data_IF_388608310576
#
_entry.id   IF_388608310576
#
_cell.length_a   1.000
_cell.length_b   1.000
_cell.length_c   1.000
_cell.angle_alpha   90.00
_cell.angle_beta   90.00
_cell.angle_gamma   90.00
#
_symmetry.space_group_name_H-M   'P 1'
#
loop_
_entity.id
_entity.type
_entity.pdbx_description
1 polymer ?
#
# COMPACT_ATOMS: atom_id res chain seq x y z
N UNK A 1 -5.19 -24.99 21.03
CA UNK A 1 -5.13 -24.45 19.88
C UNK A 1 -6.17 -25.23 19.00
N UNK A 2 -6.69 -26.42 19.26
CA UNK A 2 -7.77 -26.82 18.27
C UNK A 2 -8.74 -26.04 17.78
N UNK A 3 -9.11 -25.33 18.57
CA UNK A 3 -10.67 -24.42 19.37
C UNK A 3 -10.40 -23.33 17.89
N UNK A 4 -9.29 -22.92 17.94
CA UNK A 4 -8.69 -21.36 16.95
C UNK A 4 -9.30 -21.70 15.74
N UNK A 5 -8.89 -23.08 15.00
CA UNK A 5 -9.05 -23.51 13.63
C UNK A 5 -10.00 -23.58 12.69
N UNK A 6 -11.28 -24.35 14.32
CA UNK A 6 -12.33 -24.53 13.83
C UNK A 6 -13.26 -23.30 13.17
N UNK A 7 -12.97 -21.94 14.31
CA UNK A 7 -13.78 -20.74 13.96
C UNK A 7 -13.47 -20.19 12.19
N UNK A 8 -11.36 -20.29 11.96
CA UNK A 8 -11.35 -20.03 10.54
C UNK A 8 -12.03 -20.70 9.60
N UNK A 9 -12.00 -22.16 9.65
CA UNK A 9 -12.89 -23.20 8.65
C UNK A 9 -14.12 -22.78 8.33
N UNK A 10 -14.54 -22.34 9.16
CA UNK A 10 -15.97 -21.88 9.29
C UNK A 10 -16.31 -20.80 8.37
N UNK A 11 -15.29 -19.69 9.01
CA UNK A 11 -15.41 -18.16 8.34
C UNK A 11 -14.89 -18.43 7.25
N UNK A 12 -13.81 -19.18 6.66
CA UNK A 12 -13.92 -19.59 4.99
C UNK A 12 -14.77 -20.18 4.24
N UNK A 13 -15.58 -20.75 4.74
CA UNK A 13 -16.36 -21.55 4.05
C UNK A 13 -17.87 -20.82 3.58
N UNK A 14 -18.11 -19.93 4.98
CA UNK A 14 -19.09 -18.84 4.76
C UNK A 14 -18.63 -17.87 3.50
N UNK A 15 -17.60 -18.00 3.66
CA UNK A 15 -16.89 -16.52 2.52
C UNK A 15 -17.55 -17.15 0.98
N UNK A 16 -16.81 -18.27 0.84
CA UNK A 16 -16.66 -18.92 -0.21
C UNK A 16 -17.94 -19.36 -0.97
N UNK A 17 -19.27 -20.07 -0.17
CA UNK A 17 -20.18 -19.75 -0.45
C UNK A 17 -21.26 -18.44 -0.54
N UNK A 18 -20.85 -17.00 -0.20
CA UNK A 18 -21.26 -16.04 -1.08
C UNK A 18 -20.01 -15.46 -2.06
N UNK A 19 -19.12 -16.05 -1.86
CA UNK A 19 -18.47 -16.04 -3.84
C UNK A 19 -19.36 -16.80 -4.78
N UNK A 20 -19.52 -17.63 -4.32
CA UNK A 20 -20.58 -19.02 -5.34
C UNK A 20 -21.68 -18.23 -6.23
N UNK A 21 -22.14 -17.40 -4.91
CA UNK A 21 -23.54 -16.83 -5.49
C UNK A 21 -22.94 -15.76 -6.72
N UNK A 22 -22.13 -15.20 -6.49
CA UNK A 22 -21.65 -14.37 -7.88
C UNK A 22 -21.15 -14.38 -9.57
N UNK A 23 -20.98 -16.24 -9.17
CA UNK A 23 -21.30 -16.73 -9.94
C UNK A 23 -22.34 -16.89 -11.05
N UNK A 24 -22.80 -16.79 -12.51
CA UNK A 24 -23.71 -17.26 -13.48
C UNK A 24 -24.50 -18.63 -12.84
N UNK A 25 -25.86 -18.51 -13.08
CA UNK A 25 -27.03 -19.68 -13.16
C UNK A 25 -26.50 -21.17 -13.46
N UNK A 26 -25.85 -20.84 -14.36
CA UNK A 26 -25.91 -22.58 -15.26
C UNK A 26 -24.66 -22.91 -14.97
N UNK A 27 -23.12 -22.01 -14.46
CA UNK A 27 -21.97 -22.44 -14.03
C UNK A 27 -21.98 -22.84 -12.24
N UNK A 28 -23.32 -22.17 -11.77
CA UNK A 28 -23.05 -22.18 -10.14
C UNK A 28 -23.81 -23.92 -10.39
N UNK A 29 -25.15 -24.18 -10.31
CA UNK A 29 -26.00 -25.82 -10.81
C UNK A 29 -25.34 -26.52 -10.51
N UNK A 30 -24.25 -26.36 -12.16
CA UNK A 30 -23.43 -27.59 -12.62
C UNK A 30 -22.18 -27.57 -11.64
N UNK A 31 -21.83 -26.90 -11.60
CA UNK A 31 -19.83 -27.19 -10.45
C UNK A 31 -20.25 -26.07 -9.24
N UNK A 32 -20.97 -26.05 -8.45
CA UNK A 32 -20.97 -25.20 -7.48
C UNK A 32 -20.93 -26.13 -6.27
N UNK A 33 -21.96 -27.52 -6.40
CA UNK A 33 -21.74 -28.53 -5.63
C UNK A 33 -20.33 -29.00 -4.94
N UNK A 34 -19.64 -29.37 -6.26
CA UNK A 34 -18.51 -30.09 -6.72
C UNK A 34 -17.50 -29.22 -6.45
N UNK A 35 -17.78 -28.15 -6.44
CA UNK A 35 -16.36 -27.34 -6.02
C UNK A 35 -16.63 -26.78 -4.73
N UNK A 36 -17.61 -27.21 -4.02
CA UNK A 36 -17.73 -26.91 -2.01
C UNK A 36 -17.14 -28.17 -1.83
N UNK A 37 -17.52 -29.00 -2.29
CA UNK A 37 -16.77 -30.35 -2.09
C UNK A 37 -15.10 -30.81 -1.97
N UNK A 38 -15.07 -29.98 -3.28
CA UNK A 38 -13.14 -30.21 -3.45
C UNK A 38 -12.60 -28.96 -2.73
N UNK A 39 -13.35 -27.84 -2.02
CA UNK A 39 -12.58 -27.00 -1.60
C UNK A 39 -12.63 -27.61 -0.15
N UNK A 40 -13.75 -28.35 0.32
CA UNK A 40 -13.61 -29.20 2.12
C UNK A 40 -13.09 -29.61 2.06
N UNK A 41 -12.65 -31.03 0.79
CA UNK A 41 -11.66 -31.93 0.84
C UNK A 41 -10.38 -31.20 1.23
N UNK A 42 -10.18 -30.52 0.05
CA UNK A 42 -8.67 -29.57 -0.45
C UNK A 42 -8.44 -28.90 1.81
N UNK A 43 -9.53 -28.25 2.37
CA UNK A 43 -9.05 -27.68 3.48
C UNK A 43 -8.82 -29.37 4.86
N UNK A 44 -9.65 -29.97 4.47
CA UNK A 44 -9.19 -31.26 5.00
C UNK A 44 -8.13 -31.92 5.45
N UNK A 45 -7.69 -31.86 3.80
CA UNK A 45 -6.25 -32.46 3.16
C UNK A 45 -5.04 -31.67 3.79
N UNK A 46 -5.38 -30.13 3.89
CA UNK A 46 -4.48 -29.08 4.22
C UNK A 46 -4.17 -29.16 5.73
N UNK A 47 -5.33 -29.77 6.66
CA UNK A 47 -5.37 -29.61 7.91
C UNK A 47 -4.38 -31.19 8.12
N UNK A 48 -4.05 -32.35 7.31
CA UNK A 48 -3.30 -32.81 7.65
C UNK A 48 -2.17 -33.00 7.40
N UNK A 49 -1.30 -32.17 6.23
CA UNK A 49 -0.59 -32.04 5.68
C UNK A 49 0.64 -31.01 6.49
N UNK A 50 0.00 -30.17 7.14
CA UNK A 50 1.08 -29.26 7.58
C UNK A 50 1.55 -27.46 7.09
N UNK A 51 1.06 -26.85 7.64
CA UNK A 51 0.67 -25.68 7.27
C UNK A 51 1.53 -24.79 6.06
N UNK A 52 3.16 -25.60 6.26
CA UNK A 52 4.21 -24.98 4.91
C UNK A 52 3.74 -24.93 3.77
N UNK A 53 3.27 -25.95 3.03
CA UNK A 53 3.09 -26.28 1.84
C UNK A 53 1.78 -25.17 1.03
N UNK A 54 0.89 -24.96 1.70
CA UNK A 54 -0.01 -23.75 1.15
C UNK A 54 0.28 -22.73 1.53
N UNK A 55 0.64 -22.63 2.16
CA UNK A 55 1.62 -20.83 2.70
C UNK A 55 2.73 -20.93 1.38
N UNK A 56 3.55 -21.58 1.68
CA UNK A 56 4.46 -21.67 -0.04
C UNK A 56 4.07 -21.50 -1.21
N UNK A 57 3.21 -22.21 -1.80
CA UNK A 57 2.41 -21.76 -2.79
C UNK A 57 1.43 -21.02 -2.82
N UNK A 58 1.11 -20.57 -2.04
CA UNK A 58 0.10 -18.99 -1.92
C UNK A 58 1.50 -18.08 -2.15
N UNK A 59 2.73 -17.85 -1.17
CA UNK A 59 3.57 -17.19 -1.24
C UNK A 59 4.10 -16.93 -2.84
N UNK A 60 4.23 -17.94 -3.03
CA UNK A 60 5.11 -18.39 -4.69
C UNK A 60 4.16 -17.96 -5.57
N UNK A 61 2.81 -18.37 -5.86
CA UNK A 61 2.04 -17.32 -6.10
C UNK A 61 1.46 -15.95 -5.95
N UNK A 62 1.66 -15.40 -5.17
CA UNK A 62 1.98 -13.84 -4.82
C UNK A 62 3.11 -13.34 -5.45
N UNK A 63 4.44 -14.06 -5.07
CA UNK A 63 5.93 -13.58 -5.54
C UNK A 63 5.77 -13.35 -6.97
N UNK A 64 5.16 -14.10 -7.77
CA UNK A 64 5.19 -13.88 -9.11
C UNK A 64 4.31 -13.25 -9.79
N UNK A 65 2.69 -13.42 -9.28
CA UNK A 65 1.94 -12.24 -9.36
C UNK A 65 2.30 -10.61 -9.24
N UNK A 66 2.89 -10.76 -8.33
CA UNK A 66 3.82 -9.15 -7.81
C UNK A 66 4.75 -8.80 -8.90
N UNK A 67 5.19 -9.95 -9.31
CA UNK A 67 6.46 -9.96 -10.35
C UNK A 67 6.34 -9.42 -11.83
N UNK A 68 4.99 -9.97 -11.97
CA UNK A 68 4.38 -9.71 -12.97
C UNK A 68 3.54 -8.33 -13.11
N UNK A 69 3.37 -7.97 -12.04
CA UNK A 69 2.21 -6.70 -12.20
C UNK A 69 3.43 -5.48 -12.00
N UNK A 70 4.42 -5.90 -11.12
CA UNK A 70 5.43 -4.64 -11.11
C UNK A 70 6.43 -4.79 -12.23
N UNK A 71 6.22 -5.90 -13.33
CA UNK A 71 6.93 -5.46 -14.77
C UNK A 71 5.67 -4.49 -15.08
N UNK A 72 4.54 -4.49 -15.32
CA UNK A 72 3.58 -4.22 -15.88
C UNK A 72 3.54 -2.79 -15.51
N UNK A 73 3.23 -2.46 -14.62
CA UNK A 73 3.49 -1.27 -14.10
C UNK A 73 4.61 -0.26 -14.28
N UNK A 74 5.87 -0.96 -13.60
CA UNK A 74 7.21 -0.10 -14.28
C UNK A 74 6.96 0.21 -15.42
N UNK A 75 6.59 -0.80 -16.24
CA UNK A 75 6.28 -0.11 -17.95
C UNK A 75 5.95 1.07 -18.07
N UNK A 76 4.61 0.98 -17.63
CA UNK A 76 3.35 1.90 -17.61
C UNK A 76 4.15 3.25 -17.11
N UNK A 77 4.55 3.33 -15.63
CA UNK A 77 5.20 4.32 -14.85
C UNK A 77 6.26 4.74 -16.00
N UNK A 78 7.32 3.87 -16.20
CA UNK A 78 8.64 4.72 -17.20
C UNK A 78 8.32 5.11 -18.21
N UNK A 79 7.24 4.46 -19.04
CA UNK A 79 7.03 5.57 -20.55
C UNK A 79 6.15 6.31 -20.38
N UNK A 80 6.00 7.03 -18.87
CA UNK A 80 4.76 7.95 -18.80
C UNK A 80 6.22 9.45 -17.98
N UNK A 81 6.79 9.99 -19.54
CA UNK A 81 7.77 11.08 -19.12
C UNK A 81 7.76 12.17 -18.02
N UNK A 82 5.93 12.06 -17.70
CA UNK A 82 6.09 13.23 -16.11
C UNK A 82 5.62 12.42 -15.17
N UNK A 83 5.50 11.31 -14.89
CA UNK A 83 5.51 10.49 -13.96
C UNK A 83 7.56 9.78 -13.49
N UNK A 84 8.24 9.51 -14.17
CA UNK A 84 9.42 9.21 -14.37
C UNK A 84 9.89 10.87 -13.83
N UNK A 85 9.60 11.87 -14.44
CA UNK A 85 10.40 13.32 -14.05
C UNK A 85 9.79 13.57 -12.68
N UNK A 86 8.43 13.24 -12.28
CA UNK A 86 8.02 13.13 -10.71
C UNK A 86 8.59 12.23 -9.73
N UNK A 87 9.26 11.21 -10.39
CA UNK A 87 9.66 10.14 -9.25
C UNK A 87 11.10 10.88 -8.87
N UNK A 88 12.30 11.07 -10.30
CA UNK A 88 13.13 11.74 -10.35
C UNK A 88 13.26 13.15 -9.48
N UNK A 89 12.36 14.07 -9.47
CA UNK A 89 12.25 15.22 -8.65
C UNK A 89 12.21 14.70 -7.15
N UNK A 90 11.22 13.83 -6.77
CA UNK A 90 10.57 13.25 -5.17
C UNK A 90 12.27 12.59 -4.88
N UNK A 91 13.18 11.88 -5.57
CA UNK A 91 14.50 11.25 -5.14
C UNK A 91 15.28 12.67 -4.73
N UNK A 92 15.39 13.64 -5.74
CA UNK A 92 16.70 14.70 -6.09
C UNK A 92 16.29 15.30 -4.98
N UNK A 93 14.73 15.22 -4.48
CA UNK A 93 14.71 16.55 -2.61
C UNK A 93 14.72 15.33 -2.07
N UNK A 94 14.41 14.27 -1.88
CA UNK A 94 14.74 13.58 -0.95
C UNK A 94 16.45 12.96 -0.32
N UNK A 95 17.40 13.16 -1.52
CA UNK A 95 18.63 13.27 -2.05
C UNK A 95 19.19 14.31 -0.44
N UNK A 96 18.73 14.90 -0.25
CA UNK A 96 18.82 16.49 0.96
C UNK A 96 18.71 15.83 2.48
N UNK A 97 17.73 15.66 2.93
CA UNK A 97 17.35 14.72 4.05
C UNK A 97 18.32 13.85 4.46
N UNK A 98 18.25 12.97 3.02
CA UNK A 98 19.34 11.82 2.96
C UNK A 98 20.59 12.05 3.39
N UNK A 99 21.16 12.86 2.97
CA UNK A 99 22.86 13.46 2.93
C UNK A 99 23.23 13.97 4.20
N UNK A 100 22.21 15.07 4.79
CA UNK A 100 22.17 15.25 6.07
C UNK A 100 21.92 14.40 6.72
N UNK A 101 21.23 13.01 7.04
CA UNK A 101 21.22 12.05 8.13
C UNK A 101 22.41 11.40 7.86
N UNK A 102 22.98 10.77 7.03
CA UNK A 102 24.27 10.16 6.74
C UNK A 102 25.26 10.82 7.05
N UNK A 103 25.37 12.23 7.10
CA UNK A 103 26.69 12.94 7.24
C UNK A 103 26.34 13.63 8.76
N UNK A 104 25.23 13.12 9.30
CA UNK A 104 25.20 13.43 11.01
C UNK A 104 25.67 12.51 11.67
N UNK A 105 26.90 12.29 12.67
CA UNK A 105 27.64 11.08 13.22
C UNK A 105 26.66 10.76 14.14
N UNK A 106 25.56 11.56 14.98
CA UNK A 106 24.82 11.21 15.92
C UNK A 106 23.26 10.34 15.42
N UNK A 107 23.18 10.28 13.97
CA UNK A 107 21.95 9.75 13.49
C UNK A 107 21.73 7.90 14.14
N UNK A 108 20.82 7.44 14.23
CA UNK A 108 20.78 6.49 14.49
C UNK A 108 21.38 5.53 13.72
N UNK A 109 21.34 5.36 11.88
CA UNK A 109 21.79 5.02 11.15
C UNK A 109 22.83 4.94 11.12
N UNK A 110 24.02 5.54 11.83
CA UNK A 110 25.10 5.89 11.98
C UNK A 110 25.89 5.23 13.29
N UNK A 111 24.84 4.61 14.32
CA UNK A 111 25.03 3.78 15.23
C UNK A 111 24.75 4.87 16.25
N UNK A 112 24.87 6.02 15.97
CA UNK A 112 25.02 7.43 17.22
C UNK A 112 23.42 7.25 18.12
N UNK A 113 23.50 8.60 19.11
CA UNK A 113 22.38 8.08 20.44
C UNK A 113 21.26 8.64 20.30
N UNK A 114 21.32 9.48 18.58
CA UNK A 114 20.04 10.34 18.51
C UNK A 114 20.12 11.19 18.53
N UNK A 115 19.91 13.00 17.90
CA UNK A 115 19.87 14.35 17.61
C UNK A 115 20.48 14.50 16.56
N UNK A 116 19.75 15.91 16.61
CA UNK A 116 19.68 17.06 15.69
C UNK A 116 19.13 16.54 14.22
N UNK A 117 19.21 16.07 13.16
CA UNK A 117 18.59 15.69 11.88
C UNK A 117 18.95 14.11 11.82
N UNK A 118 17.60 13.15 12.15
CA UNK A 118 17.92 11.97 12.18
C UNK A 118 16.80 11.73 11.86
N UNK A 119 16.76 11.74 10.38
CA UNK A 119 15.18 10.74 9.95
C UNK A 119 15.48 8.99 10.03
N UNK A 120 14.51 8.28 10.27
CA UNK A 120 14.44 6.88 10.39
C UNK A 120 14.28 6.27 8.73
N UNK A 121 14.82 4.98 8.37
CA UNK A 121 14.61 4.80 6.91
C UNK A 121 12.89 4.66 6.76
N UNK A 122 12.19 4.49 7.99
CA UNK A 122 10.22 4.77 7.67
C UNK A 122 10.40 6.68 7.55
N UNK A 123 10.57 7.40 7.88
CA UNK A 123 10.51 8.69 7.32
C UNK A 123 10.52 9.22 5.99
N UNK A 124 11.69 8.28 5.00
CA UNK A 124 11.89 8.30 4.24
C UNK A 124 11.26 7.51 3.27
N UNK A 125 10.64 6.95 3.57
CA UNK A 125 9.61 5.95 2.49
C UNK A 125 8.73 6.99 2.69
N UNK A 126 8.08 7.27 4.09
CA UNK A 126 6.28 8.10 4.29
C UNK A 126 6.42 9.27 3.74
N UNK A 127 7.72 10.27 3.48
CA UNK A 127 7.81 11.03 2.65
C UNK A 127 8.03 11.02 1.16
N UNK A 128 8.67 9.87 0.87
CA UNK A 128 8.65 9.42 -0.75
C UNK A 128 7.05 9.35 -0.89
N UNK A 129 6.25 8.56 -0.17
CA UNK A 129 5.19 8.56 -1.01
C UNK A 129 3.92 9.45 -1.02
N UNK A 130 4.36 10.35 0.50
CA UNK A 130 3.68 11.49 0.24
C UNK A 130 3.76 12.32 -0.84
N UNK A 131 5.30 12.44 -1.55
CA UNK A 131 5.78 13.46 -2.08
C UNK A 131 5.45 12.94 -3.26
N UNK A 132 5.35 11.87 -3.87
CA UNK A 132 5.38 11.34 -5.19
C UNK A 132 3.65 10.94 -5.69
N UNK A 133 2.69 10.69 -4.55
CA UNK A 133 1.68 10.71 -4.60
C UNK A 133 0.97 11.74 -4.75
N UNK A 134 1.40 12.87 -3.77
CA UNK A 134 1.52 14.35 -4.21
C UNK A 134 1.09 14.71 -5.47
N UNK A 135 2.61 14.64 -6.38
CA UNK A 135 2.84 15.05 -7.65
C UNK A 135 2.29 14.10 -9.20
N UNK A 136 1.55 12.87 -8.28
CA UNK A 136 0.75 12.29 -9.06
C UNK A 136 -0.59 12.69 -9.03
N UNK A 137 -1.16 13.09 -8.03
CA UNK A 137 -2.09 14.18 -7.95
C UNK A 137 -2.10 15.11 -8.73
N UNK A 138 -1.66 16.20 -8.73
CA UNK A 138 -1.05 17.31 -9.05
C UNK A 138 -1.32 16.98 -10.90
N UNK A 139 -0.45 15.96 -11.43
CA UNK A 139 -0.14 15.88 -12.36
C UNK A 139 -1.48 15.10 -13.32
N UNK A 140 -2.30 14.84 -12.58
CA UNK A 140 -3.80 14.14 -12.67
C UNK A 140 -4.92 15.28 -13.04
N UNK A 141 -4.58 16.05 -12.04
CA UNK A 141 -5.75 16.92 -11.98
C UNK A 141 -5.42 18.20 -13.70
N UNK A 142 -3.97 18.36 -13.66
CA UNK A 142 -3.11 19.23 -14.84
C UNK A 142 -4.33 18.37 -15.82
N UNK A 143 -4.03 17.03 -16.33
CA UNK A 143 -4.70 16.45 -17.26
C UNK A 143 -6.12 16.70 -17.46
N UNK A 144 -6.70 16.60 -16.14
CA UNK A 144 -8.34 15.74 -16.79
C UNK A 144 -9.19 16.91 -16.45
N UNK A 145 -8.67 18.29 -15.28
CA UNK A 145 -8.89 19.74 -15.35
C UNK A 145 -8.99 20.95 -16.59
N UNK A 146 -9.66 21.31 -17.37
CA UNK A 146 -9.65 22.00 -18.33
C UNK A 146 -9.81 23.43 -17.91
N UNK A 147 -10.63 23.73 -17.15
CA UNK A 147 -11.09 24.75 -16.42
C UNK A 147 -9.67 25.68 -15.78
N UNK A 148 -9.24 26.12 -15.55
CA UNK A 148 -8.03 26.89 -14.83
C UNK A 148 -8.03 27.03 -13.66
N UNK A 149 -9.25 27.24 -13.21
CA UNK A 149 -9.90 27.84 -11.84
C UNK A 149 -10.35 26.51 -10.88
N UNK A 150 -10.76 25.64 -11.83
CA UNK A 150 -11.24 24.13 -11.34
C UNK A 150 -9.71 23.30 -10.72
N UNK A 151 -8.76 23.81 -11.83
CA UNK A 151 -7.56 23.07 -11.52
C UNK A 151 -6.59 23.67 -10.50
N UNK A 152 -6.52 25.15 -10.32
CA UNK A 152 -5.82 26.10 -9.13
C UNK A 152 -6.36 25.31 -7.77
N UNK A 153 -7.98 25.26 -7.86
CA UNK A 153 -8.56 24.61 -6.42
C UNK A 153 -8.24 23.33 -6.12
N UNK A 154 -7.94 22.77 -6.97
CA UNK A 154 -7.95 21.37 -7.21
C UNK A 154 -6.17 21.09 -6.30
N UNK A 155 -5.38 22.14 -7.30
CA UNK A 155 -4.29 21.92 -6.52
C UNK A 155 -4.02 22.13 -5.27
N UNK A 156 -4.46 23.42 -5.06
CA UNK A 156 -4.30 24.33 -3.73
C UNK A 156 -4.84 23.22 -2.58
N UNK A 157 -6.06 22.74 -2.89
CA UNK A 157 -6.45 21.56 -1.91
C UNK A 157 -5.99 20.36 -1.94
N UNK A 158 -5.27 20.20 -2.68
CA UNK A 158 -4.33 18.81 -2.61
C UNK A 158 -3.06 19.02 -2.15
N UNK A 159 -2.19 20.43 -1.94
CA UNK A 159 -1.24 21.12 -1.92
C UNK A 159 -1.76 21.20 0.23
N UNK A 160 -2.79 21.37 0.66
CA UNK A 160 -3.30 21.81 1.68
C UNK A 160 -3.27 20.38 2.75
N UNK A 161 -3.71 19.12 2.10
CA UNK A 161 -3.94 17.88 2.26
C UNK A 161 -2.18 17.42 2.64
N UNK A 162 -1.89 17.65 2.03
CA UNK A 162 0.02 17.25 1.97
C UNK A 162 0.38 17.89 3.48
N UNK A 163 0.56 19.24 3.42
CA UNK A 163 0.51 19.62 4.48
C UNK A 163 0.02 19.79 5.79
N UNK A 164 -1.08 19.04 6.03
CA UNK A 164 -1.62 18.19 6.56
C UNK A 164 -0.93 17.11 7.66
N UNK A 165 -0.80 16.39 6.81
CA UNK A 165 -0.72 15.11 6.91
C UNK A 165 0.93 14.83 7.62
N UNK A 166 1.80 15.84 6.60
CA UNK A 166 3.07 16.47 6.87
C UNK A 166 3.12 16.62 8.58
N UNK A 167 2.30 18.02 8.57
CA UNK A 167 2.05 18.39 10.26
C UNK A 167 2.17 17.03 11.03
N UNK A 168 0.91 16.60 10.92
CA UNK A 168 0.81 15.45 11.74
C UNK A 168 1.93 14.16 11.96
N UNK A 169 2.08 13.76 10.68
CA UNK A 169 3.40 13.13 10.82
C UNK A 169 4.93 13.43 11.67
N UNK A 170 5.04 15.37 11.68
CA UNK A 170 6.32 15.58 11.94
C UNK A 170 6.38 16.07 13.51
N UNK A 171 5.26 16.49 13.67
CA UNK A 171 4.96 17.08 15.22
C UNK A 171 3.71 16.72 15.76
N UNK A 172 2.71 15.83 15.42
CA UNK A 172 1.34 15.56 15.84
C UNK A 172 0.54 16.89 16.28
N UNK A 173 0.78 17.93 15.36
CA UNK A 173 0.32 19.33 14.97
C UNK A 173 -1.62 18.83 14.91
N UNK A 174 -2.32 18.81 14.37
CA UNK A 174 -3.04 18.52 13.84
C UNK A 174 -3.94 18.11 15.08
N UNK A 175 -3.78 17.10 15.66
CA UNK A 175 -4.38 16.66 16.90
C UNK A 175 -3.79 17.58 18.16
N UNK A 176 -2.68 17.98 18.02
CA UNK A 176 -2.52 19.04 19.57
C UNK A 176 -3.27 20.18 19.14
N UNK A 177 -3.63 21.01 17.94
CA UNK A 177 -4.34 22.13 17.35
C UNK A 177 -6.08 21.52 18.00
N UNK A 178 -6.25 20.75 17.48
CA UNK A 178 -7.60 20.11 18.33
C UNK A 178 -7.85 19.56 19.33
N UNK A 179 -7.02 19.47 20.35
CA UNK A 179 -7.19 19.34 22.00
C UNK A 179 -7.20 20.85 22.24
N UNK A 180 -6.49 21.69 21.54
CA UNK A 180 -6.37 23.44 22.30
C UNK A 180 -8.39 23.75 22.02
N UNK A 181 -8.37 23.28 21.11
CA UNK A 181 -10.09 24.15 20.58
C UNK A 181 -10.79 23.40 21.20
N UNK A 182 -11.14 22.10 21.59
CA UNK A 182 -12.35 21.23 22.41
C UNK A 182 -12.01 20.76 23.49
#
# INVERSE_FOLDING_TARGET
MAVTYEHASARFRSIYAKLLRYYPDPYRERFGESMEQTFNDLCKERQKAGDELFSFVLWVFVETSLAILKERIIFMITQNKNVVRIALMVGLILLIPLALTVLNPNAHLNGGKGGGWDWAPGDFLAMGVLLFGTGLAIDFTMRKLANPVHRVVAIVATVSVLFLIWVELAVDGVTQALEFLF
#
